data_IF_479488614143
#
_entry.id   IF_479488614143
#
_cell.length_a   1.000
_cell.length_b   1.000
_cell.length_c   1.000
_cell.angle_alpha   90.00
_cell.angle_beta   90.00
_cell.angle_gamma   90.00
#
_symmetry.space_group_name_H-M   'P 1'
#
loop_
_entity.id
_entity.type
_entity.pdbx_description
1 polymer ?
#
# COMPACT_ATOMS: atom_id res chain seq x y z
N UNK A 1 -29.42 34.02 -0.95
CA UNK A 1 -28.54 33.68 0.79
C UNK A 1 -28.13 32.13 0.30
N UNK A 2 -29.29 31.11 0.28
CA UNK A 2 -29.45 29.49 0.33
C UNK A 2 -28.42 28.61 -0.73
N UNK A 3 -28.51 29.44 -2.26
CA UNK A 3 -27.17 29.25 -3.38
C UNK A 3 -26.09 29.28 -2.85
N UNK A 4 -25.71 30.46 -2.03
CA UNK A 4 -24.16 30.98 -1.40
C UNK A 4 -23.95 30.12 -0.60
N UNK A 5 -24.36 29.88 0.38
CA UNK A 5 -24.15 28.93 1.51
C UNK A 5 -23.75 27.10 0.68
N UNK A 6 -24.58 27.16 0.03
CA UNK A 6 -24.26 25.56 -0.92
C UNK A 6 -22.94 25.69 -1.61
N UNK A 7 -22.96 26.88 -2.39
CA UNK A 7 -21.15 26.69 -3.13
C UNK A 7 -20.03 27.03 -1.40
N UNK A 8 -20.51 27.58 -0.53
CA UNK A 8 -19.47 27.68 0.25
C UNK A 8 -19.34 26.70 0.76
N UNK A 9 -20.17 25.45 1.16
CA UNK A 9 -20.28 23.91 1.79
C UNK A 9 -19.22 23.05 0.60
N UNK A 10 -19.79 23.58 -0.95
CA UNK A 10 -19.03 22.57 -1.46
C UNK A 10 -17.94 22.50 -2.44
N UNK A 11 -17.47 24.12 -1.79
CA UNK A 11 -16.15 24.67 -1.92
C UNK A 11 -15.11 23.58 -0.65
N UNK A 12 -15.49 24.41 0.58
CA UNK A 12 -15.05 23.78 1.88
C UNK A 12 -15.01 22.43 1.71
N UNK A 13 -16.32 21.55 1.08
CA UNK A 13 -15.92 19.54 1.40
C UNK A 13 -14.58 19.53 -0.24
N UNK A 14 -14.17 20.28 -1.31
CA UNK A 14 -13.17 20.01 -2.19
C UNK A 14 -12.27 20.34 -1.67
N UNK A 15 -11.53 21.58 -0.30
CA UNK A 15 -10.44 21.28 -0.68
C UNK A 15 -10.31 20.58 0.82
N UNK A 16 -11.08 20.45 1.78
CA UNK A 16 -10.91 19.14 2.69
C UNK A 16 -10.39 17.84 1.89
N UNK A 17 -11.26 17.87 1.02
CA UNK A 17 -11.19 16.13 0.19
C UNK A 17 -9.63 16.16 -0.21
N UNK A 18 -9.17 17.41 -1.17
CA UNK A 18 -8.06 17.75 -1.57
C UNK A 18 -6.90 17.33 -0.31
N UNK A 19 -6.78 17.82 0.87
CA UNK A 19 -5.89 18.04 2.03
C UNK A 19 -6.18 16.00 2.49
N UNK A 20 -7.24 15.61 2.20
CA UNK A 20 -7.05 14.15 2.67
C UNK A 20 -6.60 13.56 1.94
N UNK A 21 -6.45 13.70 0.63
CA UNK A 21 -6.32 12.82 -0.42
C UNK A 21 -4.75 12.98 -0.45
N UNK A 22 -4.08 14.21 -0.34
CA UNK A 22 -3.10 14.60 0.01
C UNK A 22 -2.37 13.77 1.39
N UNK A 23 -2.78 13.63 1.78
CA UNK A 23 -2.05 12.75 3.56
C UNK A 23 -2.42 11.15 3.12
N UNK A 24 -3.67 10.86 2.46
CA UNK A 24 -3.43 9.36 2.12
C UNK A 24 -2.41 8.40 1.22
N UNK A 25 -1.52 9.43 0.49
CA UNK A 25 -0.21 9.11 -0.03
C UNK A 25 -0.36 8.09 -1.07
N UNK A 26 0.22 7.30 -1.61
CA UNK A 26 0.40 6.52 -2.82
C UNK A 26 0.48 4.97 -2.16
N UNK A 27 -0.51 4.92 -1.15
CA UNK A 27 -0.17 3.48 -0.14
C UNK A 27 -0.52 2.39 -1.70
N UNK A 28 0.24 1.60 -1.53
CA UNK A 28 0.03 0.54 -2.46
C UNK A 28 -1.22 -0.42 -1.74
N UNK A 29 -2.31 -1.30 -2.61
CA UNK A 29 -3.36 -1.96 -2.23
C UNK A 29 -2.86 -3.24 -1.25
N UNK A 30 -1.59 -3.38 -1.82
CA UNK A 30 -0.95 -4.96 -1.43
C UNK A 30 -0.37 -4.66 -0.11
N UNK A 31 0.68 -3.63 0.46
CA UNK A 31 1.22 -2.97 1.55
C UNK A 31 0.99 -3.23 2.63
N UNK A 32 1.91 -3.09 3.32
CA UNK A 32 1.98 -2.81 4.96
C UNK A 32 1.93 -1.37 4.90
N UNK A 33 1.82 -0.74 5.82
CA UNK A 33 2.23 0.84 6.47
C UNK A 33 3.52 1.03 5.74
N UNK A 34 3.92 1.80 5.62
CA UNK A 34 5.65 1.92 5.38
C UNK A 34 6.03 1.74 4.10
N UNK A 35 5.79 0.43 3.64
CA UNK A 35 6.57 -0.44 2.87
C UNK A 35 6.26 0.18 1.16
N UNK A 36 5.51 1.12 1.35
CA UNK A 36 5.04 1.76 -0.34
C UNK A 36 6.32 3.21 -0.34
N UNK A 37 6.44 3.70 -1.63
CA UNK A 37 7.12 5.09 -1.67
C UNK A 37 8.33 5.12 -1.31
N UNK A 38 9.33 3.77 -1.09
CA UNK A 38 10.70 3.94 -1.59
C UNK A 38 11.31 3.99 -2.63
N UNK A 39 12.54 4.41 -3.27
CA UNK A 39 13.06 4.87 -4.07
C UNK A 39 13.03 3.85 -5.29
N UNK A 40 12.94 2.92 -4.91
CA UNK A 40 12.65 1.20 -6.16
C UNK A 40 11.76 2.39 -7.06
N UNK A 41 11.85 1.86 -8.37
CA UNK A 41 11.10 1.90 -9.49
C UNK A 41 10.11 1.18 -9.98
N UNK A 42 10.09 -0.08 -9.08
CA UNK A 42 9.15 -0.98 -9.38
C UNK A 42 8.38 -0.96 -8.38
N UNK A 43 8.62 -0.19 -7.60
CA UNK A 43 7.29 -0.32 -6.22
C UNK A 43 7.30 -2.07 -5.77
N UNK A 44 8.68 -2.48 -5.00
CA UNK A 44 8.40 -3.68 -4.52
C UNK A 44 8.36 -4.17 -3.20
N UNK A 45 7.42 -4.39 -2.23
CA UNK A 45 7.45 -4.66 -0.45
C UNK A 45 8.74 -5.24 -0.54
N UNK A 46 9.16 -5.63 0.78
CA UNK A 46 10.04 -6.68 1.27
C UNK A 46 8.99 -7.91 1.51
N UNK A 47 9.47 -9.05 1.69
CA UNK A 47 9.02 -10.51 1.74
C UNK A 47 8.35 -10.32 2.98
N UNK A 48 7.15 -11.79 3.15
CA UNK A 48 6.79 -11.95 4.24
C UNK A 48 5.38 -10.92 4.78
N UNK A 49 4.90 -12.01 5.82
CA UNK A 49 3.46 -10.60 5.96
C UNK A 49 3.41 -9.73 6.94
N UNK A 50 4.83 -9.46 7.63
CA UNK A 50 4.90 -7.99 8.63
C UNK A 50 4.42 -7.30 7.16
N UNK A 51 4.74 -7.48 5.89
CA UNK A 51 5.11 -6.46 4.91
C UNK A 51 3.58 -6.27 3.86
N UNK A 52 2.99 -7.46 4.14
CA UNK A 52 1.57 -7.37 3.62
C UNK A 52 0.51 -6.49 4.18
N UNK A 53 -0.69 -6.20 3.24
CA UNK A 53 -1.68 -5.56 3.69
C UNK A 53 -2.33 -6.10 5.03
N UNK A 54 -2.57 -7.28 4.28
CA UNK A 54 -3.69 -7.90 4.91
C UNK A 54 -2.65 -9.29 5.52
N UNK A 55 -3.09 -9.86 6.50
CA UNK A 55 -3.19 -11.08 7.54
C UNK A 55 -3.05 -12.17 6.67
N UNK A 56 -2.14 -13.29 6.50
CA UNK A 56 -2.43 -14.66 6.11
C UNK A 56 -3.67 -15.23 7.02
N UNK A 57 -4.84 -15.81 6.06
CA UNK A 57 -5.84 -16.55 6.57
C UNK A 57 -5.14 -17.94 7.00
N UNK A 58 -4.09 -18.39 6.64
CA UNK A 58 -3.59 -19.17 7.28
C UNK A 58 -2.04 -19.59 7.34
N UNK A 59 -1.52 -20.57 7.69
CA UNK A 59 0.08 -20.64 8.50
C UNK A 59 0.42 -20.39 7.44
N UNK A 60 1.65 -19.38 7.24
CA UNK A 60 2.86 -18.61 6.80
C UNK A 60 3.94 -20.29 7.07
N UNK A 61 4.29 -21.02 5.48
CA UNK A 61 5.23 -21.93 5.56
C UNK A 61 6.37 -21.20 4.51
N UNK A 62 7.53 -22.03 5.19
CA UNK A 62 8.30 -21.73 4.98
C UNK A 62 8.36 -21.60 3.28
N UNK A 63 7.89 -22.42 2.64
CA UNK A 63 7.59 -22.34 1.05
C UNK A 63 6.80 -21.34 0.93
N UNK A 64 6.28 -20.61 1.43
CA UNK A 64 5.64 -19.54 1.05
C UNK A 64 6.50 -18.18 1.34
N UNK A 65 7.36 -18.34 2.56
CA UNK A 65 8.12 -17.22 2.49
C UNK A 65 9.69 -17.16 1.32
N UNK A 66 10.00 -18.68 1.16
CA UNK A 66 10.89 -18.68 0.30
C UNK A 66 10.21 -18.30 -1.45
N UNK A 67 9.31 -18.40 -1.65
CA UNK A 67 8.24 -17.97 -2.91
C UNK A 67 8.13 -16.79 -2.76
N UNK A 68 7.96 -15.98 -1.96
CA UNK A 68 8.01 -14.64 -1.70
C UNK A 68 9.11 -14.20 -1.63
N UNK A 69 10.21 -14.28 -1.06
CA UNK A 69 11.41 -13.93 -1.44
C UNK A 69 12.18 -13.90 -2.90
N UNK A 70 11.75 -15.08 -3.75
CA UNK A 70 12.15 -15.25 -5.31
C UNK A 70 11.63 -13.54 -6.01
N UNK A 71 10.91 -13.11 -5.50
CA UNK A 71 10.37 -12.21 -6.24
C UNK A 71 11.25 -10.77 -6.20
N UNK A 72 11.53 -9.84 -6.59
CA UNK A 72 11.81 -10.09 -8.59
C UNK A 72 13.00 -10.79 -9.17
N UNK A 73 13.66 -11.32 -8.13
CA UNK A 73 14.91 -12.01 -9.30
C UNK A 73 14.36 -13.76 -8.80
N UNK A 74 13.63 -14.07 -9.98
CA UNK A 74 13.00 -15.24 -10.46
C UNK A 74 14.31 -16.32 -9.91
N UNK A 75 15.87 -16.61 -9.29
CA UNK A 75 16.53 -17.81 -8.68
C UNK A 75 15.86 -18.43 -7.66
N UNK A 76 15.42 -19.59 -7.78
CA UNK A 76 14.80 -20.62 -7.30
C UNK A 76 15.52 -20.57 -5.60
N UNK A 77 14.87 -20.55 -4.29
CA UNK A 77 15.57 -20.98 -3.21
C UNK A 77 16.54 -21.81 -3.23
N UNK A 78 17.83 -21.33 -2.80
CA UNK A 78 19.02 -22.39 -2.72
C UNK A 78 18.99 -23.16 -1.46
N UNK A 79 18.29 -23.82 -0.94
CA UNK A 79 18.02 -24.62 0.10
C UNK A 79 18.63 -26.00 0.35
N UNK A 80 19.90 -26.43 -0.46
CA UNK A 80 20.31 -27.22 -0.71
C UNK A 80 21.27 -28.00 0.53
#
# INVERSE_FOLDING_TARGET
>A
MALIRLAALAAAGAIGYRYFEKLRGKQHAAFASGQGGGENFAQVRDSGPSSMADKPQRKWTEVDEESDQSFPASDPPANY
#
